data_IF_748564460822
#
_entry.id   IF_748564460822
#
_cell.length_a   1.000
_cell.length_b   1.000
_cell.length_c   1.000
_cell.angle_alpha   90.00
_cell.angle_beta   90.00
_cell.angle_gamma   90.00
#
_symmetry.space_group_name_H-M   'P 1'
#
loop_
_entity.id
_entity.type
_entity.pdbx_description
1 polymer ?
#
# COMPACT_ATOMS: atom_id res chain seq x y z
N UNK A 1 -13.38 11.15 -10.08
CA UNK A 1 -12.47 11.21 -8.90
C UNK A 1 -13.10 9.72 -8.40
N UNK A 2 -11.55 8.78 -8.68
CA UNK A 2 -12.05 7.29 -8.31
C UNK A 2 -12.35 7.09 -6.37
N UNK A 3 -13.16 6.58 -6.29
CA UNK A 3 -12.99 6.06 -4.83
C UNK A 3 -12.03 5.88 -4.25
N UNK A 4 -11.88 6.10 -2.60
CA UNK A 4 -10.70 5.85 -2.08
C UNK A 4 -10.86 4.25 -1.80
N UNK A 5 -9.72 3.24 -1.78
CA UNK A 5 -9.56 2.11 -1.43
C UNK A 5 -9.46 1.87 0.12
N UNK A 6 -10.40 0.89 0.77
CA UNK A 6 -10.53 0.91 2.50
C UNK A 6 -10.06 -0.32 2.95
N UNK A 7 -8.89 -0.87 2.73
CA UNK A 7 -8.82 -2.40 3.16
C UNK A 7 -9.07 -2.74 4.31
N UNK A 8 -8.59 -1.89 5.23
CA UNK A 8 -8.89 -2.17 6.88
C UNK A 8 -10.45 -1.78 7.13
N UNK A 9 -11.21 -2.77 7.29
CA UNK A 9 -12.51 -2.05 7.93
C UNK A 9 -13.49 -1.21 7.76
N UNK A 10 -12.96 -0.63 6.24
CA UNK A 10 -13.71 0.29 5.86
C UNK A 10 -12.88 1.60 5.95
N UNK A 11 -11.94 1.66 5.94
CA UNK A 11 -10.93 2.85 6.05
C UNK A 11 -8.96 2.85 5.72
N UNK A 12 -8.66 3.49 5.26
CA UNK A 12 -6.84 3.33 4.40
C UNK A 12 -6.00 2.73 5.61
N UNK A 13 -6.63 3.04 7.01
CA UNK A 13 -5.81 2.29 8.23
C UNK A 13 -4.93 2.98 9.23
N UNK A 14 -5.08 2.69 10.31
CA UNK A 14 -3.93 3.82 11.27
C UNK A 14 -2.98 3.41 12.05
N UNK A 15 -2.00 3.90 12.68
CA UNK A 15 -1.04 3.43 13.61
C UNK A 15 -1.37 2.45 14.78
N UNK A 16 -2.65 3.03 15.15
CA UNK A 16 -3.24 2.51 16.53
C UNK A 16 -3.21 3.88 17.60
N UNK A 17 -2.79 4.83 17.22
CA UNK A 17 -3.29 6.22 17.98
C UNK A 17 -4.66 7.14 17.82
N UNK A 18 -5.36 7.57 18.33
CA UNK A 18 -6.70 8.23 17.99
C UNK A 18 -6.52 9.48 16.92
N UNK A 19 -5.04 10.17 17.17
CA UNK A 19 -4.86 11.23 16.41
C UNK A 19 -4.79 10.45 14.75
N UNK A 20 -3.71 9.11 14.52
CA UNK A 20 -3.69 8.71 13.63
C UNK A 20 -5.27 8.04 12.65
N UNK A 21 -5.90 7.85 14.15
CA UNK A 21 -7.25 7.49 13.05
C UNK A 21 -8.67 8.45 12.28
N UNK A 22 -8.50 9.84 13.27
CA UNK A 22 -9.24 10.95 13.28
C UNK A 22 -8.40 11.26 11.61
N UNK A 23 -7.54 11.66 11.34
CA UNK A 23 -6.46 11.43 10.38
C UNK A 23 -7.15 10.89 9.08
N UNK A 24 -6.84 9.32 9.00
CA UNK A 24 -7.75 8.27 8.22
C UNK A 24 -8.81 8.65 7.92
N UNK A 25 -9.95 8.75 8.92
CA UNK A 25 -11.17 9.17 8.68
C UNK A 25 -11.61 10.46 7.84
N UNK A 26 -10.51 11.19 8.37
CA UNK A 26 -11.15 12.93 7.56
C UNK A 26 -10.49 12.61 5.78
N UNK A 27 -9.05 11.76 6.15
CA UNK A 27 -8.59 11.84 4.66
C UNK A 27 -9.38 10.91 3.60
N UNK A 28 -9.86 9.30 4.26
CA UNK A 28 -10.87 9.15 3.59
C UNK A 28 -12.12 9.36 3.27
N UNK A 29 -12.65 10.90 4.05
CA UNK A 29 -14.21 11.33 3.31
C UNK A 29 -13.53 12.65 2.95
N UNK A 30 -12.80 13.39 2.78
CA UNK A 30 -12.38 14.38 1.78
C UNK A 30 -11.67 14.02 0.71
N UNK A 31 -11.50 13.23 0.39
CA UNK A 31 -10.74 12.49 -1.13
C UNK A 31 -9.14 12.24 -1.38
N UNK A 32 -8.40 13.07 -0.09
CA UNK A 32 -7.20 12.87 0.23
C UNK A 32 -6.42 11.59 -0.16
N UNK A 33 -7.09 10.63 0.59
CA UNK A 33 -6.81 8.85 0.26
C UNK A 33 -7.05 8.79 -0.87
N UNK A 34 -8.24 8.91 -2.03
CA UNK A 34 -7.94 8.43 -2.94
C UNK A 34 -7.00 8.94 -4.03
N UNK A 35 -6.76 10.85 -4.07
CA UNK A 35 -5.62 11.12 -4.28
C UNK A 35 -4.47 10.30 -4.31
N UNK A 36 -4.05 10.04 -3.41
CA UNK A 36 -2.73 9.28 -3.29
C UNK A 36 -2.41 8.54 -3.71
N UNK A 37 -3.63 7.46 -3.48
CA UNK A 37 -3.58 6.16 -4.25
C UNK A 37 -3.64 6.32 -5.57
N UNK A 38 -4.30 7.00 -5.85
CA UNK A 38 -4.07 7.46 -7.47
C UNK A 38 -2.49 7.76 -8.19
N UNK A 39 -2.31 8.68 -7.25
CA UNK A 39 -0.64 9.48 -7.57
C UNK A 39 0.32 8.02 -7.36
N UNK A 40 0.03 7.21 -6.25
CA UNK A 40 0.71 6.25 -5.60
C UNK A 40 0.72 5.01 -7.00
N UNK A 41 -0.01 4.69 -7.71
CA UNK A 41 -0.38 4.21 -8.53
C UNK A 41 0.74 3.99 -10.20
N UNK A 42 0.33 5.78 -10.79
CA UNK A 42 0.81 6.57 -11.24
C UNK A 42 2.07 6.53 -11.58
N UNK A 43 2.56 6.35 -10.09
CA UNK A 43 4.95 6.30 -9.89
C UNK A 43 4.80 4.71 -9.90
N UNK A 44 3.81 3.88 -9.47
CA UNK A 44 4.50 2.61 -9.43
C UNK A 44 4.85 2.03 -10.90
N UNK A 45 3.48 2.44 -11.89
CA UNK A 45 3.58 2.32 -13.18
C UNK A 45 4.58 2.91 -14.06
N UNK A 46 5.25 3.64 -13.52
CA UNK A 46 6.21 4.70 -14.34
C UNK A 46 7.49 4.54 -13.98
N UNK A 47 7.75 3.33 -12.91
CA UNK A 47 9.36 2.51 -12.72
C UNK A 47 8.81 1.25 -13.30
N UNK A 48 7.93 0.90 -13.82
CA UNK A 48 8.05 -0.38 -14.48
C UNK A 48 8.66 -1.75 -13.73
N UNK A 49 9.19 -1.99 -13.86
CA UNK A 49 10.32 -3.96 -13.68
C UNK A 49 11.06 -3.32 -12.07
N UNK A 50 11.81 -2.16 -12.63
CA UNK A 50 12.45 -1.30 -11.36
C UNK A 50 11.58 -1.15 -10.08
N UNK A 51 9.83 -1.04 -10.04
CA UNK A 51 9.20 -0.89 -9.18
C UNK A 51 9.74 0.35 -8.03
N UNK A 52 8.99 0.65 -6.99
CA UNK A 52 9.15 2.01 -6.02
C UNK A 52 9.22 1.29 -4.62
N UNK A 53 10.33 2.19 -4.42
CA UNK A 53 10.38 1.98 -2.56
C UNK A 53 8.95 2.95 -1.98
N UNK A 54 8.93 2.67 -0.36
CA UNK A 54 8.14 4.24 0.18
C UNK A 54 8.93 5.28 0.21
N UNK A 55 10.30 5.17 0.31
CA UNK A 55 11.31 6.09 0.61
C UNK A 55 11.26 7.05 -0.83
N UNK A 56 11.43 6.30 -2.15
CA UNK A 56 11.62 6.86 -3.00
C UNK A 56 10.38 7.73 -3.27
N UNK A 57 8.98 6.71 -3.11
CA UNK A 57 7.55 7.64 -3.18
C UNK A 57 7.60 8.61 -2.25
N UNK A 58 7.94 8.50 -1.27
CA UNK A 58 8.02 9.69 -0.16
C UNK A 58 9.02 10.98 -0.70
N UNK A 59 10.28 10.62 -1.43
CA UNK A 59 10.76 11.66 -1.88
C UNK A 59 10.43 12.49 -2.89
N UNK A 60 9.58 11.75 -3.74
CA UNK A 60 8.89 12.03 -5.22
C UNK A 60 7.95 12.88 -4.53
N UNK A 61 7.25 12.47 -4.00
CA UNK A 61 5.78 13.33 -3.56
C UNK A 61 5.90 14.34 -2.62
N UNK A 62 7.11 14.59 -1.93
CA UNK A 62 7.09 15.03 -0.34
C UNK A 62 6.59 14.45 0.51
N UNK A 63 6.15 13.10 0.80
CA UNK A 63 4.83 12.64 1.78
C UNK A 63 6.21 12.26 3.33
N UNK A 64 5.51 12.53 4.08
CA UNK A 64 6.09 11.54 5.47
C UNK A 64 5.71 9.98 5.61
N UNK A 65 6.80 9.38 5.86
CA UNK A 65 6.95 7.62 5.56
C UNK A 65 5.56 7.42 6.18
N UNK A 66 4.63 7.44 7.03
CA UNK A 66 3.43 6.77 6.88
C UNK A 66 2.07 7.12 5.58
N UNK A 67 2.42 8.17 5.38
CA UNK A 67 1.97 8.51 3.96
C UNK A 67 1.91 7.44 2.72
N UNK A 68 3.34 7.37 2.82
CA UNK A 68 3.92 6.80 1.26
C UNK A 68 3.59 4.92 1.87
N UNK A 69 3.98 4.92 2.89
CA UNK A 69 4.05 3.21 3.26
C UNK A 69 2.62 2.84 3.81
N UNK A 70 1.74 3.85 3.69
CA UNK A 70 -0.10 3.64 4.18
C UNK A 70 -0.50 3.52 2.98
N UNK A 71 -0.52 4.22 1.61
CA UNK A 71 -0.62 4.17 0.71
C UNK A 71 -0.18 2.74 -0.29
N UNK A 72 0.68 2.64 -0.32
CA UNK A 72 1.54 1.32 -0.38
C UNK A 72 0.74 0.05 0.15
N UNK A 73 1.20 0.10 1.19
CA UNK A 73 0.52 -1.23 2.16
C UNK A 73 -1.21 -1.24 1.82
N UNK A 74 -1.98 -0.46 1.65
CA UNK A 74 -3.29 -0.40 1.15
C UNK A 74 -3.69 -0.94 -0.26
N UNK A 75 -2.34 -0.20 -0.85
CA UNK A 75 -2.82 -0.73 -2.69
C UNK A 75 -2.24 -1.98 -2.64
N UNK A 76 -1.38 -2.50 -1.85
CA UNK A 76 -0.62 -4.11 -1.93
C UNK A 76 -1.60 -5.09 -1.54
N UNK A 77 -2.27 -4.59 -0.54
CA UNK A 77 -3.61 -5.40 0.76
C UNK A 77 -4.92 -5.43 -0.53
N UNK A 78 -5.00 -4.49 -1.35
CA UNK A 78 -6.54 -4.50 -2.40
C UNK A 78 -5.27 -5.60 -3.69
N UNK A 79 -4.89 -5.89 -3.86
CA UNK A 79 -3.91 -6.97 -5.13
C UNK A 79 -3.80 -5.63 -5.93
N UNK A 80 -3.52 -4.50 -6.09
CA UNK A 80 -3.39 -3.40 -7.56
C UNK A 80 -2.33 -3.22 -7.41
N UNK A 81 -1.44 -3.54 -6.52
CA UNK A 81 0.02 -3.49 -7.07
C UNK A 81 0.92 -4.91 -6.07
N UNK A 82 1.83 -5.57 -6.78
CA UNK A 82 3.18 -6.56 -5.74
C UNK A 82 4.07 -6.04 -5.05
N UNK A 83 4.18 -6.46 -3.80
CA UNK A 83 5.76 -6.12 -3.20
C UNK A 83 6.46 -7.52 -3.66
N UNK A 84 7.55 -7.33 -4.04
CA UNK A 84 8.49 -8.18 -4.35
C UNK A 84 9.25 -8.52 -3.03
N UNK A 85 9.89 -9.63 -2.81
CA UNK A 85 10.68 -10.56 -2.00
C UNK A 85 11.87 -9.94 -1.92
N UNK A 86 12.38 -9.42 -2.89
CA UNK A 86 13.49 -8.58 -3.03
C UNK A 86 14.19 -7.00 -1.75
N UNK A 87 14.72 -6.15 -2.03
CA UNK A 87 14.78 -5.00 -1.10
C UNK A 87 15.97 -4.44 -1.36
N UNK A 88 15.26 -2.59 -1.61
CA UNK A 88 16.21 -1.84 -2.57
C UNK A 88 16.69 -0.71 -1.37
N UNK A 89 17.81 -1.03 -0.81
CA UNK A 89 18.00 -0.05 0.52
C UNK A 89 17.75 -0.30 1.64
N UNK A 90 17.54 -1.83 2.07
CA UNK A 90 17.02 -2.02 3.37
C UNK A 90 15.40 -2.01 2.75
N UNK A 91 14.73 -1.70 2.24
CA UNK A 91 13.28 -0.64 1.99
C UNK A 91 12.77 -2.41 0.30
N UNK A 92 10.94 -2.40 1.16
CA UNK A 92 10.37 -3.14 0.53
C UNK A 92 10.06 -2.89 -0.78
N UNK A 93 9.95 -3.09 -2.13
CA UNK A 93 9.78 -2.59 -3.41
C UNK A 93 8.45 -3.05 -3.88
N UNK A 94 7.79 -2.30 -4.67
CA UNK A 94 6.32 -2.70 -4.94
C UNK A 94 6.58 -2.21 -6.84
N UNK A 95 5.85 -3.10 -7.11
CA UNK A 95 6.15 -3.24 -8.46
C UNK A 95 4.00 -3.39 -9.17
N UNK A 96 4.13 -2.72 -10.64
CA UNK A 96 2.64 -2.94 -11.10
C UNK A 96 2.62 -4.18 -11.15
N UNK A 97 1.24 -5.27 -11.42
CA UNK A 97 1.27 -6.47 -11.30
C UNK A 97 1.82 -7.15 -12.50
N UNK A 98 1.77 -6.46 -14.08
CA UNK A 98 2.09 -6.18 -14.73
C UNK A 98 3.35 -6.95 -15.25
N UNK A 99 4.63 -5.71 -14.14
CA UNK A 99 5.70 -5.65 -14.60
C UNK A 99 6.01 -6.41 -13.62
N UNK A 100 6.03 -7.99 -12.77
CA UNK A 100 6.35 -8.41 -12.36
C UNK A 100 7.35 -9.56 -12.76
N UNK A 101 6.90 -9.64 -13.82
CA UNK A 101 7.82 -11.02 -14.58
C UNK A 101 8.38 -11.91 -14.20
N UNK A 102 7.58 -12.82 -13.71
CA UNK A 102 7.65 -14.22 -12.84
C UNK A 102 8.96 -13.54 -11.43
N UNK A 103 9.00 -12.81 -11.81
CA UNK A 103 9.78 -12.64 -10.19
C UNK A 103 9.23 -13.01 -8.66
N UNK A 104 10.03 -12.88 -7.79
CA UNK A 104 9.22 -13.41 -6.38
C UNK A 104 8.55 -12.51 -5.67
N UNK A 105 7.75 -12.62 -5.15
CA UNK A 105 6.73 -12.10 -4.46
C UNK A 105 6.23 -12.34 -3.16
N UNK A 106 6.04 -11.24 -2.23
CA UNK A 106 5.37 -11.49 -1.06
C UNK A 106 4.03 -11.94 -0.44
N UNK A 107 4.04 -13.06 -0.62
CA UNK A 107 2.74 -13.54 -0.33
C UNK A 107 2.20 -13.40 0.61
N UNK A 108 0.77 -12.22 1.01
CA UNK A 108 -0.13 -12.19 2.20
C UNK A 108 -0.16 -13.53 2.64
N UNK A 109 0.15 -13.95 4.43
CA UNK A 109 -0.61 -15.43 4.51
C UNK A 109 -1.86 -14.89 4.92
N UNK A 110 -3.15 -15.23 5.07
CA UNK A 110 -4.74 -15.17 5.14
C UNK A 110 -4.10 -16.02 6.19
N UNK A 111 -4.91 -15.12 7.27
CA UNK A 111 -4.35 -15.98 8.86
C UNK A 111 -6.04 -16.88 8.91
N UNK A 112 -5.15 -18.03 9.43
CA UNK A 112 -6.42 -19.13 9.90
C UNK A 112 -6.27 -19.59 11.22
N UNK A 113 -7.81 -19.24 11.83
CA UNK A 113 -7.61 -19.37 12.89
C UNK A 113 -7.49 -21.06 13.29
N UNK A 114 -6.30 -20.75 14.54
CA UNK A 114 -5.33 -21.99 15.04
C UNK A 114 -5.87 -23.35 15.63
N UNK A 115 -7.28 -22.98 15.94
CA UNK A 115 -7.87 -23.70 16.46
C UNK A 115 -9.10 -24.60 15.73
N UNK A 116 -9.76 -23.72 14.41
CA UNK A 116 -11.25 -24.44 13.70
C UNK A 116 -10.23 -25.05 12.34
N UNK A 117 -9.60 -23.83 11.86
CA UNK A 117 -8.67 -23.70 10.27
C UNK A 117 -9.86 -23.05 9.79
N UNK A 118 -10.69 -22.29 10.10
CA UNK A 118 -11.65 -21.23 9.74
C UNK A 118 -10.52 -19.96 8.94
N UNK A 119 -10.76 -19.33 7.84
CA UNK A 119 -10.47 -17.86 7.61
C UNK A 119 -10.95 -16.61 8.75
N UNK A 120 -9.64 -16.16 9.17
CA UNK A 120 -9.82 -15.12 9.97
C UNK A 120 -9.72 -13.67 9.33
#
# INVERSE_FOLDING_TARGET
MNQPILPYAGTSGWSGSDTSKERAIREDKDGTTSLRQSQTLVHVRHQLERGLTWKELAEIQNWHHGQASGALSVLHKAGLISRLNERRNKCAVYVANEHVKGRPISIRKIKTCKHCGGHL
#
